data_IF_015979944299
#
_entry.id   IF_015979944299
#
_cell.length_a   1.000
_cell.length_b   1.000
_cell.length_c   1.000
_cell.angle_alpha   90.00
_cell.angle_beta   90.00
_cell.angle_gamma   90.00
#
_symmetry.space_group_name_H-M   'P 1'
#
loop_
_entity.id
_entity.type
_entity.pdbx_description
1 polymer ?
#
# COMPACT_ATOMS: atom_id res chain seq x y z
N UNK A 1 -16.93 -16.91 -6.82
CA UNK A 1 -17.55 -15.70 -6.94
C UNK A 1 -16.56 -14.72 -7.43
N UNK A 2 -17.01 -14.48 -9.13
CA UNK A 2 -15.76 -13.49 -9.73
C UNK A 2 -15.61 -12.37 -9.03
N UNK A 3 -14.96 -11.60 -8.04
CA UNK A 3 -14.96 -10.90 -7.11
C UNK A 3 -14.92 -9.72 -8.28
N UNK A 4 -14.74 -9.60 -9.45
CA UNK A 4 -15.30 -8.82 -10.95
C UNK A 4 -16.59 -8.50 -10.64
N UNK A 5 -17.58 -9.41 -10.09
CA UNK A 5 -18.69 -9.29 -10.59
C UNK A 5 -19.36 -8.31 -9.62
N UNK A 6 -19.11 -7.94 -8.48
CA UNK A 6 -18.99 -6.85 -7.39
C UNK A 6 -18.20 -5.84 -7.24
N UNK A 7 -17.42 -5.10 -7.84
CA UNK A 7 -16.18 -4.86 -7.61
C UNK A 7 -15.98 -3.98 -6.16
N UNK A 8 -16.97 -2.94 -6.47
CA UNK A 8 -17.39 -1.74 -5.13
C UNK A 8 -17.83 -2.39 -3.99
N UNK A 9 -18.17 -3.40 -3.99
CA UNK A 9 -19.19 -4.00 -2.84
C UNK A 9 -17.98 -4.96 -2.30
N UNK A 10 -17.06 -5.69 -2.85
CA UNK A 10 -15.94 -6.27 -2.49
C UNK A 10 -14.60 -5.25 -2.01
N UNK A 11 -14.25 -4.32 -2.71
CA UNK A 11 -13.31 -2.75 -2.07
C UNK A 11 -14.23 -2.53 -0.75
N UNK A 12 -15.15 -2.58 -0.81
CA UNK A 12 -15.55 -1.71 0.45
C UNK A 12 -15.66 -2.95 1.93
N UNK A 13 -16.44 -4.13 1.69
CA UNK A 13 -15.95 -4.83 2.17
C UNK A 13 -14.56 -5.46 2.78
N UNK A 14 -13.75 -5.02 1.89
CA UNK A 14 -11.99 -5.18 2.27
C UNK A 14 -11.64 -3.85 2.97
N UNK A 15 -12.16 -2.87 2.81
CA UNK A 15 -11.88 -1.40 3.51
C UNK A 15 -12.27 -1.73 5.32
N UNK A 16 -13.76 -2.52 4.70
CA UNK A 16 -13.95 -2.37 6.56
C UNK A 16 -13.76 -3.28 7.10
N UNK A 17 -12.77 -4.64 6.42
CA UNK A 17 -12.43 -5.67 7.39
C UNK A 17 -13.30 -6.60 7.34
N UNK A 18 -14.56 -7.15 6.35
CA UNK A 18 -15.21 -7.87 6.66
C UNK A 18 -14.18 -9.95 6.44
N UNK A 19 -14.63 -10.17 7.58
CA UNK A 19 -13.93 -11.70 8.44
C UNK A 19 -14.16 -12.56 7.40
N UNK A 20 -15.19 -12.69 6.94
CA UNK A 20 -15.37 -14.21 5.82
C UNK A 20 -14.51 -13.60 4.86
N UNK A 21 -14.22 -12.15 4.00
CA UNK A 21 -13.86 -11.84 2.81
C UNK A 21 -12.44 -12.30 3.10
N UNK A 22 -12.05 -11.77 4.12
CA UNK A 22 -10.22 -11.91 4.37
C UNK A 22 -10.07 -13.03 4.41
N UNK A 23 -10.29 -13.78 4.95
CA UNK A 23 -10.24 -15.61 5.14
C UNK A 23 -10.55 -16.19 3.71
N UNK A 24 -11.34 -15.80 3.31
CA UNK A 24 -11.75 -16.80 1.52
C UNK A 24 -10.40 -16.46 0.71
N UNK A 25 -10.02 -15.33 0.76
CA UNK A 25 -9.11 -14.07 0.02
C UNK A 25 -7.86 -14.99 0.26
N UNK A 26 -7.68 -14.92 1.88
CA UNK A 26 -6.48 -15.70 2.63
C UNK A 26 -5.70 -17.15 2.35
N UNK A 27 -6.92 -17.62 2.30
CA UNK A 27 -7.47 -19.15 2.22
C UNK A 27 -6.78 -19.40 0.93
N UNK A 28 -7.34 -18.44 -0.05
CA UNK A 28 -6.97 -18.82 -1.42
C UNK A 28 -8.16 -19.41 -2.15
N UNK A 29 -8.98 -19.95 -1.86
CA UNK A 29 -10.60 -20.58 -1.52
C UNK A 29 -10.90 -19.48 -3.14
N UNK A 30 -10.92 -18.32 -3.19
CA UNK A 30 -10.91 -17.37 -4.44
C UNK A 30 -10.40 -17.25 -5.49
N UNK A 31 -9.89 -18.03 -6.30
CA UNK A 31 -9.56 -17.91 -7.64
C UNK A 31 -9.24 -16.40 -8.30
N UNK A 32 -9.93 -15.49 -8.32
CA UNK A 32 -9.54 -14.28 -8.61
C UNK A 32 -9.53 -13.13 -7.41
N UNK A 33 -8.89 -13.39 -6.44
CA UNK A 33 -8.61 -12.68 -5.36
C UNK A 33 -7.30 -11.73 -5.39
N UNK A 34 -6.16 -12.85 -6.15
CA UNK A 34 -4.83 -12.29 -6.48
C UNK A 34 -5.46 -11.12 -7.74
N UNK A 35 -6.02 -11.37 -8.88
CA UNK A 35 -5.94 -9.90 -9.95
C UNK A 35 -6.55 -8.71 -9.49
N UNK A 36 -8.03 -9.62 -8.73
CA UNK A 36 -7.99 -8.23 -7.94
C UNK A 36 -7.76 -7.48 -6.90
N UNK A 37 -6.52 -7.99 -6.38
CA UNK A 37 -5.74 -6.90 -5.32
C UNK A 37 -4.81 -6.15 -6.21
N UNK A 38 -4.40 -6.81 -7.46
CA UNK A 38 -3.37 -6.06 -8.52
C UNK A 38 -4.37 -5.12 -9.02
N UNK A 39 -5.46 -5.39 -9.60
CA UNK A 39 -6.26 -4.37 -10.15
C UNK A 39 -6.37 -2.97 -9.13
N UNK A 40 -6.47 -3.16 -7.67
CA UNK A 40 -6.91 -2.64 -6.68
C UNK A 40 -4.79 -1.51 -6.83
N UNK A 41 -4.18 -2.47 -6.30
CA UNK A 41 -3.03 -1.67 -6.26
C UNK A 41 -2.88 -0.76 -7.29
N UNK A 42 -2.81 -0.93 -8.45
CA UNK A 42 -2.77 -0.46 -10.03
C UNK A 42 -3.21 1.09 -10.12
N UNK A 43 -4.77 1.12 -9.52
CA UNK A 43 -5.44 1.77 -9.93
C UNK A 43 -5.65 2.82 -8.94
N UNK A 44 -5.51 2.41 -7.47
CA UNK A 44 -5.22 3.67 -6.12
C UNK A 44 -3.79 3.98 -6.44
N UNK A 45 -2.12 3.08 -7.05
CA UNK A 45 -1.63 3.45 -7.03
C UNK A 45 -1.37 4.67 -8.19
N UNK A 46 -1.94 4.30 -9.34
CA UNK A 46 -1.66 5.32 -10.24
C UNK A 46 -2.60 6.92 -10.38
N UNK A 47 -3.70 6.80 -9.36
CA UNK A 47 -4.10 7.62 -9.06
C UNK A 47 -3.66 8.48 -8.05
N UNK A 48 -3.16 7.87 -7.01
CA UNK A 48 -2.30 9.03 -5.92
C UNK A 48 -0.96 9.61 -6.85
N UNK A 49 -0.24 8.51 -7.40
CA UNK A 49 0.89 9.00 -8.05
C UNK A 49 0.88 10.10 -9.08
N UNK A 50 -0.23 9.82 -9.76
CA UNK A 50 -0.33 11.25 -10.93
C UNK A 50 -0.93 12.68 -9.80
N UNK A 51 -1.17 12.51 -8.50
CA UNK A 51 -1.57 13.86 -7.93
C UNK A 51 -0.30 14.23 -7.30
N UNK A 52 0.64 13.54 -6.56
CA UNK A 52 2.11 13.65 -6.77
C UNK A 52 2.57 14.67 -7.83
N UNK A 53 2.71 13.79 -9.26
CA UNK A 53 3.71 14.08 -9.94
C UNK A 53 3.24 15.27 -10.68
N UNK A 54 1.81 15.97 -10.72
CA UNK A 54 0.89 17.28 -11.49
C UNK A 54 1.58 18.46 -10.96
N UNK A 55 2.27 18.87 -9.84
CA UNK A 55 2.97 19.98 -9.57
C UNK A 55 3.82 20.08 -10.14
N UNK A 56 4.61 19.19 -10.68
CA UNK A 56 5.95 19.42 -11.88
C UNK A 56 5.81 18.75 -13.07
N UNK A 57 4.05 19.26 -13.78
CA UNK A 57 3.81 18.84 -14.78
C UNK A 57 3.23 17.73 -15.01
N UNK A 58 2.38 17.61 -16.19
CA UNK A 58 1.31 16.27 -16.62
C UNK A 58 2.52 15.27 -17.21
N UNK A 59 3.72 15.49 -17.62
CA UNK A 59 4.81 14.37 -17.91
C UNK A 59 5.36 13.79 -16.62
N UNK A 60 5.90 14.79 -15.60
CA UNK A 60 6.03 14.09 -14.19
C UNK A 60 5.19 13.30 -13.48
N UNK A 61 3.17 13.68 -13.36
CA UNK A 61 2.42 13.19 -13.28
C UNK A 61 2.38 11.55 -13.80
N UNK A 62 2.16 11.31 -15.03
CA UNK A 62 2.37 10.21 -15.67
C UNK A 62 3.78 8.83 -15.36
N UNK A 63 4.43 9.87 -15.15
CA UNK A 63 5.87 9.01 -14.59
C UNK A 63 5.47 8.64 -13.53
N UNK A 64 5.35 9.24 -12.28
CA UNK A 64 4.66 8.73 -10.70
C UNK A 64 3.67 7.94 -10.69
N UNK A 65 2.98 8.15 -11.54
CA UNK A 65 1.29 6.95 -11.35
C UNK A 65 1.78 5.94 -12.04
N UNK A 66 3.07 5.72 -12.61
CA UNK A 66 3.43 4.50 -13.09
C UNK A 66 4.87 3.92 -12.26
N UNK A 67 5.17 4.93 -11.53
CA UNK A 67 6.31 4.57 -10.92
C UNK A 67 5.46 3.86 -9.52
N UNK A 68 4.75 4.23 -8.86
CA UNK A 68 4.50 4.23 -7.65
C UNK A 68 3.73 2.72 -7.18
N UNK A 69 2.82 2.25 -8.66
CA UNK A 69 2.31 1.09 -8.39
C UNK A 69 4.01 0.00 -8.70
N UNK A 70 4.54 0.43 -9.59
CA UNK A 70 5.61 -0.62 -9.73
C UNK A 70 6.46 -0.63 -8.48
N UNK A 71 6.78 0.25 -7.72
CA UNK A 71 7.54 0.19 -6.03
C UNK A 71 6.41 0.11 -4.91
N UNK A 72 5.64 -0.73 -5.22
CA UNK A 72 4.77 -1.55 -4.44
C UNK A 72 4.42 -2.76 -4.57
N UNK A 73 4.61 -3.34 -6.16
CA UNK A 73 5.22 -4.62 -6.30
C UNK A 73 6.16 -5.15 -6.45
N UNK A 74 7.33 -4.48 -6.52
CA UNK A 74 8.81 -4.49 -5.95
C UNK A 74 8.73 -4.98 -4.83
N UNK A 75 7.93 -3.89 -3.51
CA UNK A 75 8.18 -4.54 -2.14
C UNK A 75 7.42 -5.06 -2.36
N UNK A 76 6.87 -5.52 -2.10
CA UNK A 76 5.72 -6.79 -2.14
C UNK A 76 6.64 -7.99 -2.64
N UNK A 77 7.03 -7.95 -4.04
CA UNK A 77 7.75 -9.33 -3.90
C UNK A 77 9.21 -9.43 -3.08
N UNK A 78 9.50 -8.53 -2.56
CA UNK A 78 10.63 -8.84 -2.34
C UNK A 78 10.29 -8.84 -0.58
N UNK A 79 9.63 -8.36 0.11
CA UNK A 79 8.69 -8.69 1.40
C UNK A 79 8.25 -9.96 1.46
N UNK A 80 7.39 -10.83 0.14
CA UNK A 80 6.78 -11.69 0.11
C UNK A 80 7.98 -12.71 0.25
N UNK A 81 9.12 -12.58 -0.25
CA UNK A 81 10.09 -13.89 -0.05
C UNK A 81 11.04 -13.74 1.41
N UNK A 82 10.80 -12.31 2.05
CA UNK A 82 11.53 -12.43 3.20
C UNK A 82 10.33 -12.73 4.33
N UNK A 83 9.17 -12.63 4.40
CA UNK A 83 8.10 -13.03 5.15
C UNK A 83 7.82 -14.35 4.96
N UNK A 84 7.89 -15.03 3.51
CA UNK A 84 7.36 -16.32 3.41
C UNK A 84 8.88 -16.91 4.18
N UNK A 85 9.89 -16.95 4.15
CA UNK A 85 11.24 -17.46 4.73
C UNK A 85 11.53 -17.26 6.21
N UNK A 86 11.07 -15.89 7.03
CA UNK A 86 10.82 -15.72 8.27
C UNK A 86 9.73 -16.63 8.71
N UNK A 87 8.53 -17.47 7.77
CA UNK A 87 7.86 -18.40 8.14
C UNK A 87 7.75 -19.31 8.30
N UNK A 88 8.87 -19.51 7.55
CA UNK A 88 9.52 -21.19 7.81
C UNK A 88 10.30 -21.23 8.39
N UNK A 89 10.83 -20.01 9.44
CA UNK A 89 12.19 -19.95 10.30
C UNK A 89 11.41 -20.21 11.91
N UNK A 90 10.23 -19.01 11.90
CA UNK A 90 9.66 -19.17 13.37
C UNK A 90 8.39 -19.83 13.59
N UNK A 91 7.99 -21.04 12.45
CA UNK A 91 7.43 -21.80 12.85
C UNK A 91 6.19 -21.64 13.12
N UNK A 92 5.57 -20.50 12.23
CA UNK A 92 4.29 -20.27 12.86
C UNK A 92 2.86 -20.83 12.20
N UNK A 93 3.22 -21.43 11.72
CA UNK A 93 2.39 -22.49 10.79
C UNK A 93 1.24 -21.87 9.76
N UNK A 94 1.84 -20.70 9.14
CA UNK A 94 1.53 -19.99 8.21
C UNK A 94 2.58 -20.02 6.94
N UNK A 95 1.59 -20.77 6.09
CA UNK A 95 2.74 -21.19 4.53
C UNK A 95 3.19 -20.04 3.41
N UNK A 96 4.07 -20.31 3.13
CA UNK A 96 4.43 -19.09 1.74
C UNK A 96 3.28 -18.60 1.35
N UNK A 97 2.22 -18.80 0.56
CA UNK A 97 1.18 -18.50 -0.21
C UNK A 97 0.31 -17.65 0.66
N UNK A 98 -0.34 -17.85 2.22
CA UNK A 98 -0.96 -17.41 2.80
C UNK A 98 0.03 -15.82 3.89
N UNK A 99 0.74 -16.10 3.68
CA UNK A 99 1.93 -14.96 3.89
C UNK A 99 1.83 -14.08 3.10
N UNK A 100 2.21 -14.40 1.74
CA UNK A 100 2.63 -13.75 0.32
C UNK A 100 0.44 -12.65 0.13
N UNK A 101 -0.49 -13.73 0.09
CA UNK A 101 -1.92 -13.27 0.27
C UNK A 101 -1.99 -12.72 0.91
N UNK A 102 -1.62 -12.47 2.44
CA UNK A 102 -1.65 -11.07 3.39
C UNK A 102 -1.65 -10.18 2.85
N UNK A 103 0.33 -10.18 2.68
CA UNK A 103 0.87 -8.85 2.16
C UNK A 103 0.21 -8.09 0.85
N UNK A 104 -0.82 -9.02 -0.20
CA UNK A 104 -1.33 -8.56 -1.11
C UNK A 104 -2.42 -8.08 -1.05
N UNK A 105 -3.38 -8.41 0.15
CA UNK A 105 -4.15 -7.67 0.59
C UNK A 105 -4.21 -6.44 1.06
N UNK A 106 -2.93 -6.70 2.08
CA UNK A 106 -2.49 -5.59 3.16
C UNK A 106 -2.04 -4.23 2.34
N UNK A 107 -1.53 -4.64 0.79
CA UNK A 107 -1.16 -3.39 -0.01
C UNK A 107 -2.64 -2.86 -1.16
N UNK A 108 -2.96 -4.28 -1.54
CA UNK A 108 -4.42 -3.37 -2.33
C UNK A 108 -5.25 -2.70 -0.94
N UNK A 109 -5.32 -2.57 -0.08
CA UNK A 109 -6.31 -1.67 0.77
C UNK A 109 -5.64 -0.77 1.35
N UNK A 110 -4.68 -0.66 1.89
CA UNK A 110 -3.59 0.77 1.42
C UNK A 110 -3.69 1.52 0.08
N UNK A 111 -3.49 0.49 -1.05
CA UNK A 111 -3.97 1.43 -2.08
C UNK A 111 -5.36 2.35 -2.55
N UNK A 112 -6.41 1.28 -2.25
CA UNK A 112 -7.77 1.86 -2.39
C UNK A 112 -7.63 2.97 -1.45
N UNK A 113 -7.05 3.16 0.33
CA UNK A 113 -7.25 4.69 1.04
C UNK A 113 -6.27 5.23 0.07
N UNK A 114 -4.94 5.36 -0.02
CA UNK A 114 -4.45 6.33 -1.21
C UNK A 114 -5.06 6.91 -2.13
N UNK A 115 -6.00 5.86 -3.67
CA UNK A 115 -6.48 6.46 -4.04
C UNK A 115 -7.97 7.18 -3.61
N UNK A 116 -8.59 6.80 -2.75
CA UNK A 116 -9.50 7.23 -2.00
C UNK A 116 -8.97 9.18 -1.52
N UNK A 117 -7.91 9.32 -0.94
CA UNK A 117 -7.14 10.46 -0.81
C UNK A 117 -6.56 10.86 -1.50
N UNK A 118 -6.69 10.52 -3.05
CA UNK A 118 -6.06 10.95 -3.89
C UNK A 118 -6.43 12.63 -4.68
N UNK A 119 -7.86 13.02 -4.28
CA UNK A 119 -8.61 14.12 -4.80
C UNK A 119 -8.24 15.18 -3.39
N UNK A 120 -7.98 14.59 -1.99
CA UNK A 120 -7.70 15.82 -1.44
C UNK A 120 -5.79 16.15 -1.48
N UNK A 121 -5.17 15.42 -2.15
CA UNK A 121 -3.70 15.54 -2.70
C UNK A 121 -3.77 15.89 -3.64
N UNK A 122 -4.94 15.94 -4.48
CA UNK A 122 -4.98 16.99 -6.08
C UNK A 122 -5.50 18.31 -5.34
N UNK A 123 -6.58 18.74 -4.48
CA UNK A 123 -6.80 19.81 -4.20
C UNK A 123 -5.75 20.37 -3.31
N UNK A 124 -4.80 19.92 -2.71
CA UNK A 124 -3.75 20.68 -2.07
C UNK A 124 -2.79 21.01 -2.99
N UNK A 125 -2.02 20.00 -3.92
CA UNK A 125 -1.49 20.44 -5.20
C UNK A 125 -2.38 21.85 -6.11
N UNK A 126 -3.12 21.77 -6.37
CA UNK A 126 -4.14 23.08 -6.97
C UNK A 126 -3.87 24.38 -6.22
N UNK A 127 -3.76 24.61 -4.93
CA UNK A 127 -3.85 25.80 -4.06
C UNK A 127 -2.44 25.96 -3.97
N UNK A 128 -1.45 24.92 -4.14
CA UNK A 128 0.05 25.35 -4.07
C UNK A 128 0.38 26.68 -4.96
N UNK A 129 1.38 27.56 -3.91
CA UNK A 129 2.07 28.86 -5.13
C UNK A 129 2.92 28.13 -6.27
N UNK A 130 2.78 29.17 -7.08
CA UNK A 130 3.81 28.58 -8.13
C UNK A 130 5.04 28.44 -7.94
N UNK A 131 5.65 26.98 -8.19
CA UNK A 131 7.56 27.29 -8.12
C UNK A 131 8.29 28.23 -8.56
N UNK A 132 9.14 28.25 -7.15
CA UNK A 132 10.39 29.74 -7.37
C UNK A 132 9.23 31.32 -6.83
N UNK A 133 8.02 31.54 -6.31
CA UNK A 133 7.84 32.14 -5.49
C UNK A 133 8.39 32.24 -4.07
N UNK A 134 8.58 33.59 -3.46
CA UNK A 134 8.94 33.79 -1.95
C UNK A 134 7.77 32.77 -0.86
N UNK A 135 8.41 31.85 -0.41
CA UNK A 135 7.25 30.75 0.09
C UNK A 135 7.76 29.42 -0.32
N UNK A 136 8.40 29.11 -1.71
CA UNK A 136 8.26 27.89 -2.29
C UNK A 136 8.90 27.06 -1.74
N UNK A 137 10.30 27.15 -0.51
CA UNK A 137 10.30 25.97 0.04
C UNK A 137 9.38 25.90 1.59
N UNK A 138 9.15 26.92 2.29
CA UNK A 138 7.79 25.98 3.32
C UNK A 138 6.65 25.12 2.35
N UNK A 139 6.19 25.30 1.41
CA UNK A 139 5.32 25.26 0.53
C UNK A 139 5.80 23.62 0.35
N UNK A 140 6.87 23.58 -0.25
CA UNK A 140 7.38 21.99 -0.79
C UNK A 140 7.54 21.60 0.43
N UNK A 141 8.23 21.93 1.41
CA UNK A 141 8.14 20.83 3.22
C UNK A 141 6.52 20.53 3.07
N UNK A 142 6.03 21.33 3.37
CA UNK A 142 4.52 20.95 3.51
C UNK A 142 4.05 19.96 2.90
N UNK A 143 3.94 20.03 1.63
CA UNK A 143 3.98 19.11 0.89
C UNK A 143 4.29 17.91 0.75
N UNK A 144 5.22 17.62 1.23
CA UNK A 144 6.35 16.55 1.28
C UNK A 144 5.76 15.70 2.91
N UNK A 145 5.24 16.73 3.96
CA UNK A 145 4.92 16.31 5.44
C UNK A 145 3.26 15.93 4.75
N UNK A 146 2.48 16.74 4.08
CA UNK A 146 0.89 16.25 3.58
C UNK A 146 1.25 15.04 3.08
N UNK A 147 1.68 14.47 2.13
CA UNK A 147 2.05 13.03 1.03
C UNK A 147 2.60 12.09 2.46
N UNK A 148 3.76 12.48 2.84
CA UNK A 148 3.53 11.21 4.31
C UNK A 148 3.21 11.00 5.37
N UNK A 149 2.04 11.96 5.19
CA UNK A 149 1.33 11.42 6.54
C UNK A 149 -0.27 11.01 6.02
N UNK A 150 -0.39 11.30 4.64
CA UNK A 150 -1.38 10.35 3.71
C UNK A 150 -1.25 9.08 3.28
N UNK A 151 0.39 9.15 3.26
CA UNK A 151 0.53 7.34 3.64
C UNK A 151 1.18 6.89 4.36
N UNK A 152 1.46 7.52 5.80
CA UNK A 152 1.80 6.89 6.81
C UNK A 152 0.17 6.66 7.50
N UNK A 153 -0.81 7.23 7.21
CA UNK A 153 -2.32 7.28 7.53
C UNK A 153 -3.02 5.82 6.80
N UNK A 154 -2.44 5.65 5.56
CA UNK A 154 -3.19 4.86 4.58
C UNK A 154 -2.59 3.17 4.86
N UNK A 155 -1.38 3.54 5.69
CA UNK A 155 -0.19 2.01 6.29
C UNK A 155 -1.12 1.56 7.26
N UNK A 156 -1.08 2.35 8.38
CA UNK A 156 -1.63 2.51 9.80
C UNK A 156 -3.09 1.86 9.55
N UNK A 157 -4.25 2.48 8.77
CA UNK A 157 -5.03 1.87 8.94
C UNK A 157 -5.22 0.77 8.26
N UNK A 158 -4.48 0.57 6.81
CA UNK A 158 -4.70 -1.12 6.59
C UNK A 158 -3.93 -2.21 7.30
N UNK A 159 -2.65 -1.51 7.64
CA UNK A 159 -2.28 -2.88 8.77
C UNK A 159 -2.73 -2.76 10.34
N UNK A 160 -3.59 -2.04 11.08
CA UNK A 160 -4.62 -2.01 11.76
C UNK A 160 -5.77 -3.24 11.91
N UNK A 161 -5.97 -3.43 10.19
CA UNK A 161 -7.29 -3.99 10.30
C UNK A 161 -6.81 -5.28 10.12
N UNK A 162 -5.21 -5.90 9.58
CA UNK A 162 -5.43 -6.85 8.87
C UNK A 162 -4.44 -7.27 10.83
N UNK A 163 -3.91 -6.57 11.79
CA UNK A 163 -3.63 -7.42 12.71
C UNK A 163 -4.81 -7.93 13.28
N UNK A 164 -5.58 -7.29 13.41
CA UNK A 164 -6.95 -8.02 14.06
C UNK A 164 -7.58 -9.35 13.79
N UNK A 165 -7.12 -9.77 12.38
CA UNK A 165 -7.03 -10.89 11.64
C UNK A 165 -6.00 -11.59 12.07
N UNK A 166 -4.90 -11.21 12.43
CA UNK A 166 -3.17 -12.48 12.91
C UNK A 166 -3.60 -12.49 14.08
N UNK A 167 -4.35 -11.90 14.97
CA UNK A 167 -4.60 -12.34 16.22
C UNK A 167 -5.77 -13.52 16.17
N UNK A 168 -6.20 -13.39 15.55
CA UNK A 168 -7.82 -14.37 15.29
C UNK A 168 -7.47 -15.70 14.40
N UNK A 169 -6.26 -16.00 13.94
CA UNK A 169 -5.95 -16.94 12.77
C UNK A 169 -4.42 -17.73 13.96
N UNK A 170 -3.80 -16.99 15.17
CA UNK A 170 -2.69 -17.62 15.53
C UNK A 170 -3.34 -18.36 17.00
N UNK A 171 -2.19 -19.64 17.09
CA UNK A 171 -2.55 -20.30 18.34
C UNK A 171 -2.48 -19.66 19.55
N UNK A 172 -1.78 -18.38 19.21
CA UNK A 172 -1.83 -17.61 20.98
C UNK A 172 -1.60 -15.77 20.18
N UNK A 173 -2.04 -14.99 21.45
CA UNK A 173 -2.56 -13.67 20.85
C UNK A 173 -1.16 -13.17 20.70
N UNK A 174 -0.15 -13.50 21.54
CA UNK A 174 1.46 -13.08 21.73
C UNK A 174 2.21 -13.44 20.79
N UNK A 175 1.96 -14.28 19.93
CA UNK A 175 2.75 -14.98 18.84
C UNK A 175 2.49 -14.20 17.79
N UNK A 176 1.04 -14.13 17.17
CA UNK A 176 0.53 -13.83 16.17
C UNK A 176 1.21 -12.01 16.18
N UNK A 177 1.02 -11.28 17.30
CA UNK A 177 1.29 -10.38 17.27
C UNK A 177 3.08 -9.82 17.27
N UNK A 178 3.72 -10.69 17.88
CA UNK A 178 5.17 -10.49 17.47
C UNK A 178 5.66 -10.64 16.05
N UNK A 179 5.06 -11.90 15.55
CA UNK A 179 5.44 -12.12 14.05
C UNK A 179 4.76 -11.04 12.81
N UNK A 180 3.44 -10.42 13.52
CA UNK A 180 3.08 -9.11 12.73
C UNK A 180 3.92 -8.23 12.62
N UNK A 181 4.42 -7.66 14.11
CA UNK A 181 5.23 -6.39 14.67
C UNK A 181 6.92 -7.12 13.20
N UNK A 182 7.44 -8.22 13.21
CA UNK A 182 8.63 -8.43 12.78
C UNK A 182 7.82 -8.23 11.09
N UNK A 183 6.76 -8.67 10.55
CA UNK A 183 6.28 -8.14 9.10
C UNK A 183 6.17 -7.02 9.06
N UNK A 184 5.94 -6.20 9.81
CA UNK A 184 5.28 -4.93 9.77
C UNK A 184 7.13 -4.21 9.73
N UNK A 185 7.64 -4.62 10.55
CA UNK A 185 8.74 -4.06 10.48
C UNK A 185 9.84 -3.89 9.13
N UNK A 186 9.76 -5.60 8.72
CA UNK A 186 10.39 -5.81 7.12
C UNK A 186 9.79 -4.97 6.26
N UNK A 187 8.25 -5.25 5.98
CA UNK A 187 7.83 -3.92 4.98
C UNK A 187 8.23 -2.62 5.39
N UNK A 188 8.01 -1.90 5.79
CA UNK A 188 8.68 -0.17 6.58
C UNK A 188 10.48 -0.31 5.68
N UNK A 189 10.55 -1.52 6.49
CA UNK A 189 12.57 -1.39 6.18
C UNK A 189 12.48 -1.57 4.80
N UNK A 190 12.53 -2.49 4.26
CA UNK A 190 12.27 -2.53 2.45
C UNK A 190 11.75 -1.57 1.89
N UNK A 191 10.18 -1.58 2.20
CA UNK A 191 9.86 0.31 1.59
C UNK A 191 10.40 1.20 1.79
N UNK A 192 11.17 1.64 2.71
CA UNK A 192 12.11 2.59 2.72
C UNK A 192 13.53 2.69 1.86
N UNK A 193 13.80 1.48 2.09
CA UNK A 193 15.61 1.01 1.15
C UNK A 193 14.93 1.39 -0.45
N UNK A 194 13.80 0.50 -0.78
CA UNK A 194 13.11 1.03 -2.36
C UNK A 194 13.09 2.11 -2.89
N UNK A 195 12.43 2.20 -1.73
CA UNK A 195 11.77 4.29 -2.16
C UNK A 195 13.24 5.02 -1.98
N UNK A 196 14.28 4.66 -1.09
CA UNK A 196 15.70 5.12 -1.57
C UNK A 196 16.26 5.25 -2.50
N UNK A 197 16.23 4.32 -3.38
CA UNK A 197 16.92 3.54 -4.24
C UNK A 197 16.09 4.22 -5.70
N UNK A 198 15.09 4.28 -5.40
CA UNK A 198 14.10 4.80 -6.79
C UNK A 198 14.01 5.86 -6.85
N UNK A 199 14.63 6.75 -6.23
CA UNK A 199 15.09 8.45 -6.53
C UNK A 199 15.08 8.76 -7.45
N UNK A 200 14.87 9.90 -8.02
CA UNK A 200 13.96 11.01 -7.67
C UNK A 200 12.97 10.92 -7.78
N UNK A 201 11.62 11.16 -6.78
CA UNK A 201 10.17 11.02 -6.96
C UNK A 201 10.19 12.97 -7.64
N UNK A 202 10.23 13.57 -7.29
CA UNK A 202 9.66 15.29 -7.16
C UNK A 202 10.55 15.60 -8.34
N UNK A 203 11.75 15.48 -8.77
CA UNK A 203 12.72 15.85 -9.86
C UNK A 203 13.00 15.30 -11.18
N UNK A 204 12.97 16.09 -12.28
CA UNK A 204 12.51 15.44 -13.66
C UNK A 204 13.96 14.90 -13.83
N UNK A 205 13.19 13.56 -14.75
CA UNK A 205 13.88 12.54 -15.33
C UNK A 205 14.93 13.73 -16.35
N UNK A 206 16.58 14.21 -15.65
CA UNK A 206 17.53 13.93 -16.37
C UNK A 206 18.03 12.83 -17.14
#
# INVERSE_FOLDING_TARGET
>A
MNPFANPFKNAAALCRGEKQLLTDWIEGSHRGSIPFCIALITLGGCSYGFTIGLRHGLEMAFYVALKLPFIIFLTLFINGMLNGMLSLTLGSGIGFRKSLQFLLTGFATMSIILGALSPISFFATLNMPEPGTLGDPTWHGANLLLHTALIAYAGILANSRLLHYVRDLADSHSSGTHTFLAWLTGNLFVGAQISWILRPYFVSPG
#
